data_IF_494974395038
#
_entry.id   IF_494974395038
#
_cell.length_a   1.000
_cell.length_b   1.000
_cell.length_c   1.000
_cell.angle_alpha   90.00
_cell.angle_beta   90.00
_cell.angle_gamma   90.00
#
_symmetry.space_group_name_H-M   'P 1'
#
loop_
_entity.id
_entity.type
_entity.pdbx_description
1 polymer ?
#
# COMPACT_ATOMS: atom_id res chain seq x y z
N UNK A 1 1.98 10.59 -1.52
CA UNK A 1 0.07 10.23 -1.34
C UNK A 1 -0.25 9.01 -1.39
N UNK A 2 -1.62 8.51 -1.07
CA UNK A 2 -2.50 7.62 -1.57
C UNK A 2 -4.12 7.97 -1.33
N UNK A 3 -4.44 6.68 -2.40
CA UNK A 3 -5.41 6.72 -2.62
C UNK A 3 -6.16 5.47 -2.88
N UNK A 4 -7.42 5.16 -2.62
CA UNK A 4 -8.07 3.59 -2.70
C UNK A 4 -9.70 3.57 -3.26
N UNK A 5 -9.93 3.34 -3.86
CA UNK A 5 -10.65 2.84 -4.72
C UNK A 5 -10.80 1.48 -5.89
N UNK A 6 -12.22 0.85 -5.94
CA UNK A 6 -12.36 -0.23 -6.25
C UNK A 6 -11.44 -1.55 -6.30
N UNK A 7 -11.11 -1.73 -4.61
CA UNK A 7 -10.23 -2.33 -3.97
C UNK A 7 -8.69 -2.71 -4.26
N UNK A 8 -8.33 -1.06 -4.74
CA UNK A 8 -7.16 -1.09 -5.10
C UNK A 8 -6.21 0.09 -4.18
N UNK A 9 -5.18 -0.03 -4.00
CA UNK A 9 -4.46 0.72 -3.37
C UNK A 9 -3.53 1.13 -4.23
N UNK A 10 -3.46 2.77 -4.29
CA UNK A 10 -2.40 3.19 -4.87
C UNK A 10 -1.56 4.40 -4.67
N UNK A 11 -0.21 4.22 -4.24
CA UNK A 11 1.11 4.90 -3.81
C UNK A 11 1.57 5.53 -4.66
N UNK A 12 1.75 7.15 -4.00
CA UNK A 12 2.60 7.85 -5.35
C UNK A 12 3.75 8.60 -4.50
N UNK A 13 4.68 8.84 -5.18
CA UNK A 13 5.97 10.38 -4.87
C UNK A 13 7.01 8.83 -4.20
N UNK A 14 7.16 7.48 -4.58
CA UNK A 14 7.88 6.37 -4.39
C UNK A 14 9.68 6.47 -5.38
N UNK A 15 10.24 6.23 -4.43
CA UNK A 15 11.88 5.69 -5.62
C UNK A 15 11.16 4.34 -6.54
N UNK A 16 11.52 4.64 -7.45
CA UNK A 16 11.85 3.35 -8.53
C UNK A 16 12.53 2.34 -7.92
N UNK A 17 11.69 1.26 -7.71
CA UNK A 17 12.28 0.05 -7.17
C UNK A 17 12.23 -0.12 -5.49
N UNK A 18 11.23 0.75 -5.08
CA UNK A 18 11.02 0.90 -3.66
C UNK A 18 10.01 0.21 -3.45
N UNK A 19 10.52 -1.09 -2.55
CA UNK A 19 9.20 -2.01 -1.96
C UNK A 19 8.23 -1.64 -1.02
N UNK A 20 7.22 -1.49 -0.92
CA UNK A 20 5.79 -1.49 -0.61
C UNK A 20 5.28 -2.76 0.19
N UNK A 21 4.95 -2.83 1.32
CA UNK A 21 4.12 -4.24 2.25
C UNK A 21 3.13 -3.83 2.64
N UNK A 22 2.11 -4.76 2.33
CA UNK A 22 0.93 -4.30 2.80
C UNK A 22 0.41 -5.37 4.07
N UNK A 23 -0.13 -4.61 4.93
CA UNK A 23 -0.62 -5.47 6.13
C UNK A 23 -2.08 -5.20 6.66
N UNK A 24 -2.92 -6.01 6.90
CA UNK A 24 -4.16 -5.78 7.80
C UNK A 24 -4.06 -4.83 8.81
N UNK A 25 -5.33 -4.24 9.53
CA UNK A 25 -5.47 -3.70 10.92
C UNK A 25 -4.79 -4.23 11.96
N UNK A 26 -4.58 -5.85 11.69
CA UNK A 26 -4.60 -6.65 12.83
C UNK A 26 -2.87 -7.09 12.68
N UNK A 27 -2.09 -6.49 11.59
CA UNK A 27 -0.70 -6.90 11.57
C UNK A 27 -0.23 -7.82 10.29
N UNK A 28 -1.54 -8.49 10.69
CA UNK A 28 -1.06 -9.40 8.96
C UNK A 28 -0.75 -9.51 7.99
N UNK A 29 0.40 -10.03 7.76
CA UNK A 29 0.81 -9.83 6.24
C UNK A 29 -0.19 -10.20 4.90
N UNK A 30 -0.13 -8.86 3.80
CA UNK A 30 -1.30 -9.32 2.68
C UNK A 30 -0.57 -9.41 1.83
N UNK A 31 0.82 -8.85 1.38
CA UNK A 31 1.87 -8.90 0.29
C UNK A 31 2.80 -7.63 0.00
N UNK A 32 3.20 -7.49 -1.19
CA UNK A 32 4.28 -6.88 -1.90
C UNK A 32 4.02 -6.50 -2.59
N UNK A 33 4.44 -4.71 -3.10
CA UNK A 33 4.44 -4.63 -4.75
C UNK A 33 5.83 -3.43 -4.75
N UNK A 34 6.36 -3.42 -5.68
CA UNK A 34 7.44 -2.88 -6.24
C UNK A 34 6.93 -1.62 -7.29
N UNK A 35 7.84 -0.32 -6.93
CA UNK A 35 7.13 0.81 -7.06
C UNK A 35 7.91 0.94 -8.53
N UNK A 36 6.72 1.51 -9.67
CA UNK A 36 7.50 1.30 -10.41
C UNK A 36 6.85 3.07 -11.45
N UNK A 37 7.59 3.87 -11.71
CA UNK A 37 7.45 5.41 -11.93
C UNK A 37 6.83 5.66 -11.32
N UNK A 38 7.27 5.63 -10.23
CA UNK A 38 6.97 6.24 -8.47
C UNK A 38 5.83 5.45 -8.35
N UNK A 39 5.09 5.15 -8.70
CA UNK A 39 3.97 4.61 -8.12
C UNK A 39 4.02 2.83 -8.03
N UNK A 40 2.71 2.73 -6.55
CA UNK A 40 2.91 1.47 -6.46
C UNK A 40 1.74 0.83 -6.07
N UNK A 41 0.76 0.00 -6.88
CA UNK A 41 -0.33 -0.71 -6.62
C UNK A 41 -0.85 -1.87 -5.99
N UNK A 42 -1.73 -2.09 -5.55
CA UNK A 42 -1.72 -3.07 -4.63
C UNK A 42 -3.41 -3.56 -4.70
N UNK A 43 -4.26 -4.40 -4.84
CA UNK A 43 -5.45 -5.03 -4.33
C UNK A 43 -5.50 -5.51 -3.05
N UNK A 44 -6.58 -5.29 -2.93
CA UNK A 44 -6.91 -5.22 -1.11
C UNK A 44 -8.34 -5.88 -1.19
N UNK A 45 -8.50 -6.65 -0.38
CA UNK A 45 -10.30 -6.90 0.30
C UNK A 45 -10.18 -6.32 1.83
N UNK A 46 -9.28 -6.11 2.58
CA UNK A 46 -9.98 -5.70 3.73
C UNK A 46 -10.40 -4.39 4.05
N UNK A 47 -10.78 -4.08 4.86
CA UNK A 47 -11.46 -2.42 5.20
C UNK A 47 -10.70 -1.26 5.53
N UNK A 48 -9.24 -2.00 6.19
CA UNK A 48 -8.26 -0.93 6.37
C UNK A 48 -7.00 -1.62 6.32
N UNK A 49 -5.99 -1.31 5.43
CA UNK A 49 -4.90 -1.32 4.93
C UNK A 49 -3.60 -0.37 5.77
N UNK A 50 -2.63 -1.55 6.23
CA UNK A 50 -1.42 -0.37 6.65
C UNK A 50 -0.33 -0.72 5.26
N UNK A 51 0.22 0.20 4.42
CA UNK A 51 1.42 0.09 3.62
C UNK A 51 2.41 0.69 4.57
N UNK A 52 3.64 -0.09 4.22
CA UNK A 52 5.13 -0.04 4.77
C UNK A 52 5.99 0.71 3.86
N UNK A 53 6.61 1.73 3.96
CA UNK A 53 7.49 1.74 2.82
C UNK A 53 9.13 2.30 3.54
N UNK A 54 9.68 1.26 3.17
CA UNK A 54 11.09 1.71 4.14
C UNK A 54 10.75 1.65 5.61
N UNK A 55 10.96 2.40 6.00
CA UNK A 55 10.83 2.72 7.81
C UNK A 55 9.16 3.41 8.29
N UNK A 56 8.72 3.86 7.28
CA UNK A 56 7.39 4.52 6.84
C UNK A 56 6.42 3.67 6.60
N UNK A 57 4.53 4.59 7.41
CA UNK A 57 3.53 3.81 7.07
C UNK A 57 2.47 4.78 7.17
N UNK A 58 1.35 4.21 5.97
CA UNK A 58 0.73 5.09 5.74
C UNK A 58 -0.44 3.96 6.13
N UNK A 59 -1.82 4.63 7.05
CA UNK A 59 -2.92 3.88 6.99
C UNK A 59 -3.86 4.26 5.95
N UNK A 60 -4.31 3.58 5.75
CA UNK A 60 -5.65 3.55 4.33
C UNK A 60 -6.94 2.94 4.67
N UNK A 61 -7.93 3.35 4.99
CA UNK A 61 -9.22 3.42 5.02
C UNK A 61 -9.55 2.80 3.76
N UNK A 62 -10.43 1.52 3.57
CA UNK A 62 -11.20 1.35 2.53
C UNK A 62 -12.57 1.83 2.56
N UNK A 63 -12.96 1.92 1.45
CA UNK A 63 -14.87 2.02 1.32
C UNK A 63 -15.45 0.69 0.40
#
# INVERSE_FOLDING_TARGET
MASAHDGIVSIWGLDNGEVVKFFAADGKYLGSTVAANGVASYAVSESLVIAKVGKDSIKIAMK
#
